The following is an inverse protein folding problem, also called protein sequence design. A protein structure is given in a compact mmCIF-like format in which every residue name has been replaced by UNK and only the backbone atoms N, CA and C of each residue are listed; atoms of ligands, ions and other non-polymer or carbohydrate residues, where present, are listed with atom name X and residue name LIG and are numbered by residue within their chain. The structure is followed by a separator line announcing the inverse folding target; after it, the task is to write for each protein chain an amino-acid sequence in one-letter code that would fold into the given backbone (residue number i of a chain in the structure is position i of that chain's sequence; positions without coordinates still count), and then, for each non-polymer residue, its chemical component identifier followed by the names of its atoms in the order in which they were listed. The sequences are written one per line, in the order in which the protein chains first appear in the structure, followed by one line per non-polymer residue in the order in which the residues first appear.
data_IF_990184005507
#
_entry.id   IF_990184005507
#
_cell.length_a   1.000
_cell.length_b   1.000
_cell.length_c   1.000
_cell.angle_alpha   90.00
_cell.angle_beta   90.00
_cell.angle_gamma   90.00
#
_symmetry.space_group_name_H-M   'P 1'
#
loop_
_entity.id
_entity.type
_entity.pdbx_description
1 polymer ?
#
# COMPACT_ATOMS: atom_id res chain seq x y z
N UNK A 1 24.17 5.30 8.50
CA UNK A 1 23.13 5.33 7.81
C UNK A 1 22.50 5.22 6.53
N UNK A 2 21.65 4.59 6.08
CA UNK A 2 21.57 4.39 4.26
C UNK A 2 21.22 6.08 4.24
N UNK A 3 20.23 6.22 4.69
CA UNK A 3 19.25 7.73 4.27
C UNK A 3 20.06 8.93 5.14
N UNK A 4 20.76 9.97 4.72
CA UNK A 4 21.05 11.02 5.41
C UNK A 4 20.27 12.25 5.20
N UNK A 5 20.63 13.38 6.27
CA UNK A 5 19.98 14.44 6.04
C UNK A 5 20.91 15.43 5.25
N UNK A 6 20.84 16.57 4.85
CA UNK A 6 22.03 17.66 4.55
C UNK A 6 23.30 17.68 5.43
N UNK A 7 22.72 17.50 6.55
CA UNK A 7 24.03 17.72 7.43
C UNK A 7 24.82 16.36 7.95
N UNK A 8 25.02 15.08 6.87
CA UNK A 8 25.18 14.27 6.93
C UNK A 8 25.01 13.18 7.57
N UNK A 9 23.87 13.66 8.95
CA UNK A 9 23.26 13.00 9.51
C UNK A 9 22.51 12.14 9.50
N UNK A 10 21.46 10.78 10.18
CA UNK A 10 20.52 10.24 10.11
C UNK A 10 18.93 11.35 9.87
N UNK A 11 18.57 10.58 8.50
CA UNK A 11 17.16 11.30 7.82
C UNK A 11 15.88 10.76 8.86
N UNK A 12 15.43 12.08 9.27
CA UNK A 12 14.20 11.63 10.08
C UNK A 12 13.25 11.28 9.63
N UNK A 13 11.92 10.79 10.06
CA UNK A 13 11.14 10.78 8.95
C UNK A 13 9.96 12.15 9.22
N UNK A 14 10.50 12.74 9.71
CA UNK A 14 9.34 14.35 9.71
C UNK A 14 10.62 15.10 8.19
N UNK A 15 11.71 15.34 8.14
CA UNK A 15 12.16 15.44 6.69
C UNK A 15 11.64 14.80 5.80
N UNK A 16 11.23 12.98 5.68
CA UNK A 16 10.67 12.19 4.23
C UNK A 16 9.33 12.81 4.37
N UNK A 17 8.68 13.34 5.55
CA UNK A 17 7.18 13.42 5.53
C UNK A 17 7.63 15.06 4.55
N UNK A 18 8.04 16.23 4.55
CA UNK A 18 8.32 17.57 4.11
C UNK A 18 8.67 17.74 3.11
N UNK A 19 9.38 16.45 2.58
CA UNK A 19 9.90 16.33 1.47
C UNK A 19 8.98 15.52 0.72
N UNK A 20 8.03 14.76 1.14
CA UNK A 20 7.27 14.21 0.16
C UNK A 20 6.15 15.76 -0.41
N UNK A 21 6.14 16.52 0.64
CA UNK A 21 4.65 17.32 0.76
C UNK A 21 5.25 17.86 -0.07
N UNK A 22 6.23 18.97 -0.11
CA UNK A 22 7.26 19.26 -1.22
C UNK A 22 6.87 19.34 -2.56
N UNK A 23 6.91 17.75 -3.04
CA UNK A 23 6.75 17.22 -4.15
C UNK A 23 5.16 17.02 -4.08
N UNK A 24 4.12 16.70 -3.82
CA UNK A 24 2.84 16.66 -3.93
C UNK A 24 2.25 17.76 -4.00
N UNK A 25 2.67 18.92 -3.52
CA UNK A 25 2.04 20.70 -4.13
C UNK A 25 2.67 20.62 -5.46
N UNK A 26 3.67 20.07 -5.95
CA UNK A 26 3.99 20.55 -7.44
C UNK A 26 3.40 19.37 -8.53
N UNK A 27 3.26 18.20 -7.84
CA UNK A 27 2.63 17.46 -8.81
C UNK A 27 1.39 16.91 -8.90
N UNK A 28 0.71 17.22 -7.34
CA UNK A 28 -0.62 16.23 -7.07
C UNK A 28 -1.41 17.64 -5.80
N UNK A 29 -2.24 18.39 -6.75
CA UNK A 29 -2.08 19.58 -6.00
C UNK A 29 -4.07 19.01 -5.47
N UNK A 30 -4.59 18.35 -6.34
CA UNK A 30 -6.09 18.19 -5.74
C UNK A 30 -5.88 16.46 -4.63
N UNK A 31 -4.79 15.88 -4.37
CA UNK A 31 -4.77 14.48 -3.58
C UNK A 31 -3.98 14.84 -2.27
N UNK A 32 -4.44 14.36 -1.57
CA UNK A 32 -3.98 14.07 -0.21
C UNK A 32 -3.06 12.74 -0.38
N UNK A 33 -2.09 13.27 -0.65
CA UNK A 33 -0.78 11.98 -0.35
C UNK A 33 0.06 11.70 0.77
N UNK A 34 0.22 10.96 1.18
CA UNK A 34 1.36 10.81 2.46
C UNK A 34 2.11 9.29 2.48
N UNK A 35 3.40 9.02 3.25
CA UNK A 35 3.65 8.20 3.38
C UNK A 35 2.84 6.86 3.72
N UNK A 36 1.72 7.29 4.63
CA UNK A 36 0.76 5.58 4.52
C UNK A 36 0.12 5.67 3.27
N UNK A 37 -0.59 6.78 2.29
CA UNK A 37 -1.29 5.72 1.61
C UNK A 37 -0.32 5.69 0.06
N UNK A 38 0.93 6.27 0.06
CA UNK A 38 2.20 5.59 -0.35
C UNK A 38 1.92 4.03 -0.09
N UNK A 39 2.09 3.41 1.15
CA UNK A 39 2.13 2.24 1.85
C UNK A 39 0.94 1.00 1.46
N UNK A 40 -0.04 1.91 1.02
CA UNK A 40 -1.33 1.50 1.10
C UNK A 40 -1.16 0.88 -0.67
N UNK A 41 -1.54 2.28 -1.27
CA UNK A 41 -1.47 1.85 -3.24
C UNK A 41 -0.21 0.83 -3.10
N UNK A 42 0.78 0.39 -2.37
CA UNK A 42 1.81 -0.49 -2.98
C UNK A 42 1.25 -1.98 -2.60
N UNK A 43 0.51 -1.61 -1.29
CA UNK A 43 -0.20 -2.75 -0.53
C UNK A 43 -1.61 -3.53 -1.34
N UNK A 44 -2.31 -2.51 -2.65
CA UNK A 44 -2.99 -2.95 -3.11
C UNK A 44 -2.77 -3.18 -4.08
N UNK A 45 -1.63 -2.54 -4.75
CA UNK A 45 -1.18 -2.86 -6.67
C UNK A 45 -0.55 -4.25 -6.30
N UNK A 46 0.27 -4.93 -5.23
CA UNK A 46 0.22 -6.47 -5.05
C UNK A 46 -0.42 -7.40 -4.96
N UNK A 47 -1.78 -7.11 -3.82
CA UNK A 47 -2.52 -7.69 -3.91
C UNK A 47 -3.52 -7.58 -5.68
N UNK A 48 -3.91 -7.10 -6.23
CA UNK A 48 -4.27 -6.81 -7.41
C UNK A 48 -3.98 -7.74 -8.69
N UNK A 49 -2.07 -7.72 -8.37
CA UNK A 49 -1.60 -8.58 -9.20
C UNK A 49 -1.65 -10.23 -8.90
N UNK A 50 -2.08 -10.50 -7.75
CA UNK A 50 -1.60 -11.84 -7.42
C UNK A 50 -0.93 -12.31 -5.97
N UNK A 51 -0.60 -11.07 -5.76
CA UNK A 51 0.53 -11.74 -4.32
C UNK A 51 -0.68 -11.83 -3.66
N UNK A 52 -0.20 -13.24 -2.44
CA UNK A 52 -0.68 -13.81 -1.12
C UNK A 52 -0.66 -12.88 -0.19
N UNK A 53 -1.50 -12.37 0.37
CA UNK A 53 -1.43 -11.53 1.71
C UNK A 53 -0.44 -11.73 2.61
N UNK A 54 -0.48 -13.04 2.86
CA UNK A 54 0.51 -13.15 3.84
C UNK A 54 2.07 -12.73 3.38
N UNK A 55 2.50 -12.78 2.12
CA UNK A 55 3.43 -12.15 1.33
C UNK A 55 3.28 -10.88 1.12
N UNK A 56 2.16 -10.12 1.01
CA UNK A 56 2.46 -8.53 1.11
C UNK A 56 2.56 -7.85 2.51
N UNK A 57 2.10 -8.78 3.40
CA UNK A 57 2.24 -8.75 5.05
C UNK A 57 3.73 -8.61 5.56
N UNK A 58 4.45 -9.43 5.10
CA UNK A 58 5.98 -9.93 5.56
C UNK A 58 6.52 -8.78 4.95
N UNK A 59 6.39 -8.44 3.19
CA UNK A 59 6.91 -6.95 2.82
C UNK A 59 6.77 -5.54 3.27
N UNK A 60 5.40 -5.39 3.84
CA UNK A 60 5.59 -4.31 4.82
C UNK A 60 5.94 -4.06 6.03
N UNK A 61 6.11 -4.88 6.84
CA UNK A 61 6.89 -5.07 8.23
C UNK A 61 5.60 -5.06 9.49
N UNK A 62 5.94 -6.24 10.03
CA UNK A 62 5.05 -6.11 11.48
C UNK A 62 5.25 -5.55 12.18
N UNK A 63 4.43 -4.28 12.46
CA UNK A 63 4.60 -3.59 13.92
C UNK A 63 3.16 -2.87 14.12
N UNK A 64 2.09 -3.15 13.13
CA UNK A 64 0.73 -2.45 13.24
C UNK A 64 -0.61 -2.76 12.67
N UNK A 65 -0.79 -3.91 13.07
CA UNK A 65 -2.14 -4.21 12.28
C UNK A 65 -3.16 -3.84 12.83
N UNK A 66 -3.37 -2.20 11.82
CA UNK A 66 -4.17 -1.36 11.69
C UNK A 66 -5.22 -1.13 10.62
N UNK A 67 -4.99 -2.21 9.76
CA UNK A 67 -5.73 -2.05 8.53
C UNK A 67 -5.61 -3.80 8.06
N UNK A 68 -5.50 -4.45 8.21
CA UNK A 68 -5.48 -5.90 8.06
C UNK A 68 -7.20 -6.06 7.23
N UNK A 69 -8.32 -5.42 8.06
CA UNK A 69 -9.92 -5.67 8.01
C UNK A 69 -9.64 -5.02 6.05
N UNK A 70 -9.13 -4.11 6.09
CA UNK A 70 -9.29 -3.28 4.55
C UNK A 70 -9.12 -4.44 3.36
N UNK A 71 -8.08 -4.93 3.40
CA UNK A 71 -7.39 -6.35 2.38
C UNK A 71 -8.42 -7.09 2.46
N UNK A 72 -8.87 -7.28 3.64
CA UNK A 72 -9.94 -8.57 3.83
C UNK A 72 -11.22 -8.01 2.48
N UNK A 73 -11.43 -7.31 2.49
CA UNK A 73 -12.48 -6.43 1.33
C UNK A 73 -12.07 -6.87 -0.30
N UNK A 74 -10.81 -6.01 -0.34
CA UNK A 74 -10.44 -6.56 -1.67
C UNK A 74 -10.19 -7.85 -2.21
N UNK A 75 -9.55 -8.95 -0.93
CA UNK A 75 -9.29 -10.00 -1.49
C UNK A 75 -10.90 -11.20 -1.48
N UNK A 76 -12.16 -10.53 -0.85
CA UNK A 76 -13.61 -11.14 -0.88
C UNK A 76 -13.90 -10.61 -2.48
N UNK A 77 -13.83 -9.51 -3.04
CA UNK A 77 -14.37 -9.36 -4.54
C UNK A 77 -13.20 -9.77 -5.54
N UNK A 78 -11.89 -10.02 -4.97
CA UNK A 78 -11.40 -11.07 -5.87
C UNK A 78 -11.92 -12.41 -6.07
N UNK A 79 -12.13 -13.19 -4.92
CA UNK A 79 -12.70 -14.53 -4.38
C UNK A 79 -14.04 -14.69 -5.20
N UNK A 80 -14.60 -13.51 -5.17
CA UNK A 80 -16.09 -13.73 -5.81
C UNK A 80 -15.83 -13.77 -7.40
N UNK A 81 -14.74 -12.97 -8.08
CA UNK A 81 -14.47 -12.43 -9.65
C UNK A 81 -14.02 -13.80 -9.84
N UNK A 82 -13.27 -14.41 -8.88
CA UNK A 82 -12.31 -16.17 -9.62
C UNK A 82 -13.36 -17.24 -9.90
N UNK A 83 -14.09 -17.22 -8.44
CA UNK A 83 -15.53 -18.13 -8.49
C UNK A 83 -16.61 -18.16 -9.61
N UNK A 84 -17.15 -16.57 -10.14
CA UNK A 84 -17.46 -16.42 -11.22
C UNK A 84 -17.05 -16.98 -12.70
N UNK A 85 -16.00 -17.05 -12.20
CA UNK A 85 -15.05 -17.02 -13.55
C UNK A 85 -14.91 -18.39 -13.95
N UNK A 86 -14.23 -18.96 -12.74
CA UNK A 86 -13.56 -20.81 -12.63
C UNK A 86 -14.92 -21.50 -12.66
N UNK A 87 -16.16 -21.39 -11.99
CA UNK A 87 -16.94 -21.80 -11.49
C UNK A 87 -18.33 -22.09 -12.44
N UNK A 88 -18.43 -23.70 -13.33
CA UNK A 88 -19.04 -24.13 -14.34
C UNK A 88 -20.78 -23.57 -14.08
N UNK A 89 -21.22 -23.47 -12.95
CA UNK A 89 -22.46 -23.17 -12.34
C UNK A 89 -22.66 -21.50 -11.68
N UNK A 90 -21.71 -20.76 -12.18
CA UNK A 90 -21.45 -19.42 -11.46
C UNK A 90 -22.73 -18.13 -12.09
N UNK A 91 -22.76 -18.49 -13.50
CA UNK A 91 -24.40 -18.22 -14.00
C UNK A 91 -25.13 -18.38 -14.58
N UNK A 92 -26.00 -19.57 -13.48
CA UNK A 92 -27.52 -19.94 -13.37
C UNK A 92 -27.96 -18.78 -12.22
#
# INVERSE_FOLDING_TARGET
PLFLNRDGGRLSARSVRRSLDGYIQKLALAKKVSPHTLRHSYATHMLDNGADLRTVQELLGHANISTTQIYTHVTRERMKNIYNAAHPRARE
#
